data_IF_568068873236
#
_entry.id   IF_568068873236
#
_cell.length_a   1.000
_cell.length_b   1.000
_cell.length_c   1.000
_cell.angle_alpha   90.00
_cell.angle_beta   90.00
_cell.angle_gamma   90.00
#
_symmetry.space_group_name_H-M   'P 1'
#
loop_
_entity.id
_entity.type
_entity.pdbx_description
1 polymer ?
#
# COMPACT_ATOMS: atom_id res chain seq x y z
N UNK A 1 -3.86 18.00 2.31
CA UNK A 1 -3.26 16.69 3.58
C UNK A 1 -5.15 16.11 3.04
N UNK A 2 -4.35 14.90 3.56
CA UNK A 2 -5.75 13.34 3.90
C UNK A 2 -7.07 14.79 4.57
N UNK A 3 -8.12 14.83 3.84
CA UNK A 3 -9.16 15.17 4.07
C UNK A 3 -10.25 14.51 3.89
N UNK A 4 -11.26 14.25 4.06
CA UNK A 4 -12.56 13.92 3.36
C UNK A 4 -12.82 12.61 3.78
N UNK A 5 -13.57 11.32 3.35
CA UNK A 5 -13.87 10.09 3.72
C UNK A 5 -14.05 9.96 2.35
N UNK A 6 -13.49 7.95 2.26
CA UNK A 6 -14.11 7.46 1.15
C UNK A 6 -15.44 7.00 1.07
N UNK A 7 -16.30 7.37 0.00
CA UNK A 7 -17.28 6.89 -0.43
C UNK A 7 -17.61 5.84 -1.69
N UNK A 8 -17.88 5.17 -1.43
CA UNK A 8 -18.56 4.03 -2.63
C UNK A 8 -19.37 5.04 -3.88
N UNK A 9 -20.20 5.93 -3.83
CA UNK A 9 -20.76 6.56 -4.66
C UNK A 9 -19.50 7.64 -5.81
N UNK A 10 -18.70 7.92 -4.48
CA UNK A 10 -17.84 8.90 -5.29
C UNK A 10 -16.50 7.79 -6.15
N UNK A 11 -16.50 6.72 -6.11
CA UNK A 11 -15.82 5.68 -6.79
C UNK A 11 -16.70 5.45 -7.82
N UNK A 12 -18.06 4.89 -7.76
CA UNK A 12 -18.59 4.54 -9.26
C UNK A 12 -18.39 6.01 -9.78
N UNK A 13 -18.87 7.40 -9.17
CA UNK A 13 -18.42 8.23 -10.57
C UNK A 13 -17.11 8.35 -11.08
N UNK A 14 -16.09 8.66 -10.25
CA UNK A 14 -14.92 8.58 -10.69
C UNK A 14 -14.42 7.57 -11.69
N UNK A 15 -14.75 6.37 -11.33
CA UNK A 15 -14.49 5.04 -12.33
C UNK A 15 -15.55 5.68 -13.52
N UNK A 16 -16.69 5.70 -13.91
CA UNK A 16 -17.17 6.25 -14.98
C UNK A 16 -16.85 7.29 -15.44
N UNK A 17 -16.17 8.28 -15.39
CA UNK A 17 -15.84 9.54 -15.79
C UNK A 17 -13.76 8.79 -16.01
N UNK A 18 -13.13 7.86 -16.03
CA UNK A 18 -11.88 7.26 -16.50
C UNK A 18 -12.45 6.35 -17.50
N UNK A 19 -13.83 6.14 -17.60
CA UNK A 19 -14.07 5.15 -19.02
C UNK A 19 -14.35 3.64 -18.49
N UNK A 20 -14.10 3.23 -17.00
CA UNK A 20 -14.15 2.34 -16.42
C UNK A 20 -15.59 1.54 -16.35
N UNK A 21 -16.38 0.18 -16.07
CA UNK A 21 -17.39 -0.04 -15.48
C UNK A 21 -17.59 -0.88 -14.12
N UNK A 22 -18.47 -0.59 -13.51
CA UNK A 22 -18.29 -0.88 -11.86
C UNK A 22 -19.88 -1.80 -11.65
N UNK A 23 -19.22 -2.95 -10.83
CA UNK A 23 -19.97 -3.94 -11.43
C UNK A 23 -21.25 -4.00 -9.79
N UNK A 24 -22.25 -4.64 -9.27
CA UNK A 24 -23.48 -4.91 -8.53
C UNK A 24 -22.04 -4.95 -6.96
N UNK A 25 -21.14 -5.12 -7.07
CA UNK A 25 -20.28 -5.82 -6.23
C UNK A 25 -19.17 -4.42 -5.85
N UNK A 26 -19.58 -3.36 -6.80
CA UNK A 26 -18.63 -2.31 -6.76
C UNK A 26 -16.91 -2.70 -6.94
N UNK A 27 -16.97 -3.76 -7.69
CA UNK A 27 -15.40 -3.79 -8.56
C UNK A 27 -15.48 -3.53 -9.74
N UNK A 28 -14.23 -2.79 -10.34
CA UNK A 28 -13.89 -2.43 -11.55
C UNK A 28 -14.76 -3.85 -12.44
N UNK A 29 -15.14 -3.87 -13.47
CA UNK A 29 -15.87 -4.50 -14.26
C UNK A 29 -15.03 -5.10 -15.19
N UNK A 30 -15.07 -6.64 -15.71
CA UNK A 30 -14.47 -7.15 -17.19
C UNK A 30 -12.95 -7.00 -16.82
N UNK A 31 -12.57 -8.18 -17.92
CA UNK A 31 -11.17 -8.32 -17.93
C UNK A 31 -10.52 -7.45 -18.64
N UNK A 32 -9.49 -6.59 -17.64
CA UNK A 32 -8.92 -5.35 -18.44
C UNK A 32 -7.10 -6.26 -18.32
N UNK A 33 -6.32 -5.48 -19.46
CA UNK A 33 -4.86 -6.07 -19.10
C UNK A 33 -4.26 -4.69 -18.36
N UNK A 34 -3.20 -5.33 -17.89
CA UNK A 34 -2.14 -3.89 -16.79
C UNK A 34 -2.17 -2.75 -17.17
N UNK A 35 -1.97 -2.53 -19.01
CA UNK A 35 -2.12 -1.27 -20.06
C UNK A 35 -3.60 -0.65 -19.96
N UNK A 36 -4.50 -1.36 -19.50
CA UNK A 36 -5.76 -0.67 -19.62
C UNK A 36 -5.95 -0.01 -18.46
N UNK A 37 -5.86 -0.81 -17.23
CA UNK A 37 -5.95 -0.49 -15.88
C UNK A 37 -4.98 0.78 -15.53
N UNK A 38 -3.52 0.65 -15.62
CA UNK A 38 -2.86 1.53 -15.59
C UNK A 38 -1.87 2.46 -17.04
N UNK A 39 -2.79 3.39 -17.15
CA UNK A 39 -2.62 3.88 -18.18
C UNK A 39 -1.08 4.70 -18.53
N UNK A 40 -0.20 5.48 -17.36
CA UNK A 40 0.96 5.96 -17.65
C UNK A 40 2.05 5.27 -18.25
N UNK A 41 2.47 6.51 -19.01
CA UNK A 41 3.87 5.80 -19.80
C UNK A 41 5.48 5.73 -18.92
N UNK A 42 5.15 7.08 -18.20
CA UNK A 42 6.12 7.60 -17.12
C UNK A 42 5.82 7.85 -15.90
N UNK A 43 6.67 7.89 -14.98
CA UNK A 43 6.59 8.27 -13.82
C UNK A 43 5.84 9.80 -14.04
N UNK A 44 4.40 9.95 -13.05
CA UNK A 44 3.84 10.97 -12.87
C UNK A 44 4.54 11.98 -11.78
N UNK A 45 4.52 12.97 -12.03
CA UNK A 45 4.99 14.33 -11.29
C UNK A 45 5.19 14.19 -9.48
N UNK A 46 3.36 14.21 -9.76
CA UNK A 46 2.84 13.64 -8.00
C UNK A 46 3.49 12.60 -7.85
N UNK A 47 3.55 11.68 -8.37
CA UNK A 47 4.54 10.61 -7.41
C UNK A 47 6.21 10.25 -7.56
N UNK A 48 6.44 11.43 -8.22
CA UNK A 48 8.33 11.64 -8.19
C UNK A 48 8.56 11.71 -6.66
N UNK A 49 9.54 10.75 -6.22
CA UNK A 49 10.13 10.74 -4.84
C UNK A 49 10.99 11.47 -4.69
N UNK A 50 11.70 12.49 -5.61
CA UNK A 50 12.69 13.04 -5.43
C UNK A 50 12.37 14.59 -4.66
N UNK A 51 13.15 15.11 -3.88
CA UNK A 51 12.77 15.78 -3.11
C UNK A 51 11.46 15.48 -2.37
N UNK A 52 11.08 14.61 -2.11
CA UNK A 52 9.40 14.59 -1.71
C UNK A 52 9.56 14.41 0.14
N UNK A 53 8.56 14.95 0.69
CA UNK A 53 8.76 14.87 1.86
C UNK A 53 6.71 14.83 1.75
N UNK A 54 6.41 13.51 2.64
CA UNK A 54 5.04 13.22 2.95
C UNK A 54 4.13 13.34 4.09
N UNK A 55 2.99 13.06 4.58
CA UNK A 55 3.04 12.87 5.63
C UNK A 55 1.41 12.97 6.37
N UNK A 56 1.57 12.25 6.81
CA UNK A 56 0.06 11.86 7.68
C UNK A 56 0.22 12.56 9.29
N UNK A 57 -0.95 13.23 9.24
CA UNK A 57 -0.98 14.39 10.18
C UNK A 57 -2.52 14.44 10.62
N UNK A 58 -2.65 14.31 11.79
CA UNK A 58 -4.47 14.50 12.68
C UNK A 58 -4.91 16.06 12.32
N UNK A 59 -6.06 15.57 11.55
CA UNK A 59 -7.06 16.77 11.48
C UNK A 59 -8.00 16.70 12.47
N UNK A 60 -9.43 17.87 11.93
CA UNK A 60 -10.30 18.01 13.09
C UNK A 60 -11.53 16.65 12.40
N UNK A 61 -10.83 16.30 11.16
CA UNK A 61 -11.78 15.10 10.45
C UNK A 61 -11.21 13.82 10.60
N UNK A 62 -9.99 13.98 11.02
CA UNK A 62 -8.70 12.45 11.49
C UNK A 62 -8.00 12.63 12.62
N UNK A 63 -8.72 12.81 13.60
CA UNK A 63 -8.39 13.32 14.76
C UNK A 63 -7.32 11.79 15.15
N UNK A 64 -7.12 10.93 15.05
CA UNK A 64 -6.20 9.73 15.45
C UNK A 64 -5.80 9.07 14.40
N UNK A 65 -5.08 9.63 13.37
CA UNK A 65 -4.65 9.44 12.11
C UNK A 65 -4.07 7.60 12.53
N UNK A 66 -4.29 6.23 11.19
CA UNK A 66 -4.24 5.60 11.30
C UNK A 66 -3.07 5.53 10.09
N UNK A 67 -1.98 5.69 9.65
CA UNK A 67 -1.48 5.83 8.49
C UNK A 67 -0.66 4.46 8.10
N UNK A 68 -1.43 4.30 6.81
CA UNK A 68 -1.00 2.69 6.34
C UNK A 68 -0.48 2.80 4.84
N UNK A 69 1.07 2.13 4.35
CA UNK A 69 1.70 2.71 3.56
C UNK A 69 1.73 1.14 2.45
N UNK A 70 0.83 1.09 1.67
CA UNK A 70 0.26 0.03 0.76
C UNK A 70 1.17 0.55 -0.30
N UNK A 71 2.62 -0.68 -0.20
CA UNK A 71 3.62 -0.32 -1.34
C UNK A 71 3.42 -1.73 -2.30
N UNK A 72 2.95 -1.72 -3.50
CA UNK A 72 2.63 -2.54 -4.43
C UNK A 72 4.13 -2.97 -5.41
N UNK A 73 4.17 -3.71 -6.00
CA UNK A 73 5.15 -4.56 -6.71
C UNK A 73 4.71 -4.06 -7.71
N UNK A 74 5.56 -3.35 -8.93
CA UNK A 74 5.12 -2.80 -10.28
C UNK A 74 6.46 -3.41 -11.50
N UNK A 75 6.69 -4.53 -11.31
CA UNK A 75 7.59 -5.31 -12.25
C UNK A 75 6.60 -6.17 -12.80
N UNK A 76 7.73 -6.71 -14.18
CA UNK A 76 6.97 -7.65 -15.06
C UNK A 76 5.95 -8.19 -14.28
N UNK A 77 6.79 -9.43 -13.41
CA UNK A 77 5.60 -10.16 -12.81
C UNK A 77 4.34 -10.36 -12.37
N UNK A 78 4.54 -9.08 -11.38
CA UNK A 78 3.32 -8.59 -10.29
C UNK A 78 2.27 -7.84 -11.04
N UNK A 79 2.05 -7.46 -12.59
CA UNK A 79 1.22 -6.75 -13.24
C UNK A 79 -0.18 -6.98 -13.19
N UNK A 80 -0.53 -8.52 -13.20
CA UNK A 80 -1.89 -9.01 -12.76
C UNK A 80 -2.39 -8.80 -11.38
N UNK A 81 -1.53 -8.81 -10.58
CA UNK A 81 -1.76 -8.93 -8.96
C UNK A 81 -1.82 -7.47 -8.72
N UNK A 82 -1.52 -6.07 -9.27
CA UNK A 82 -1.41 -4.93 -9.18
C UNK A 82 -3.22 -4.52 -9.76
N UNK A 83 -3.51 -4.95 -11.25
CA UNK A 83 -4.56 -4.81 -11.43
C UNK A 83 -5.85 -5.41 -10.49
N UNK A 84 -5.68 -6.18 -10.08
CA UNK A 84 -6.80 -7.16 -9.24
C UNK A 84 -6.73 -6.42 -7.77
N UNK A 85 -5.41 -6.08 -7.07
CA UNK A 85 -5.82 -4.87 -6.22
C UNK A 85 -6.41 -3.40 -6.92
N UNK A 86 -6.11 -2.95 -7.55
CA UNK A 86 -6.79 -1.91 -8.41
C UNK A 86 -8.34 -2.06 -8.37
N UNK A 87 -8.60 -3.27 -9.15
CA UNK A 87 -10.22 -4.01 -9.25
C UNK A 87 -10.87 -3.98 -8.07
N UNK A 88 -10.56 -4.50 -7.01
CA UNK A 88 -11.06 -4.15 -5.57
C UNK A 88 -10.44 -3.41 -4.73
N UNK A 89 -10.15 -1.85 -4.59
CA UNK A 89 -9.70 -1.00 -4.30
C UNK A 89 -10.78 -0.60 -3.34
N UNK A 90 -11.89 -0.65 -4.40
CA UNK A 90 -13.13 -0.24 -3.26
C UNK A 90 -13.66 -0.80 -2.36
N UNK A 91 -13.54 -2.18 -2.77
CA UNK A 91 -13.70 -3.03 -1.95
C UNK A 91 -12.71 -3.32 -0.90
N UNK A 92 -11.76 -2.79 -0.87
CA UNK A 92 -10.71 -2.75 0.04
C UNK A 92 -11.22 -1.53 1.48
N UNK A 93 -11.03 -0.58 0.71
CA UNK A 93 -12.12 0.47 0.98
C UNK A 93 -12.96 0.81 1.88
N UNK A 94 -13.26 0.37 1.22
CA UNK A 94 -14.98 0.56 2.08
C UNK A 94 -15.62 -0.24 2.96
N UNK A 95 -14.64 -1.74 2.82
CA UNK A 95 -14.90 -2.71 4.10
C UNK A 95 -13.85 -2.24 5.33
N UNK A 96 -13.05 -1.52 4.84
CA UNK A 96 -11.71 -0.56 5.82
C UNK A 96 -12.79 0.50 6.60
N UNK A 97 -13.14 1.29 6.18
CA UNK A 97 -14.03 2.59 6.48
C UNK A 97 -15.26 2.38 6.87
N UNK A 98 -15.89 0.88 6.74
CA UNK A 98 -16.82 0.27 7.60
C UNK A 98 -16.11 -0.07 9.03
N UNK A 99 -14.50 -0.19 8.94
CA UNK A 99 -14.34 -0.93 10.33
C UNK A 99 -13.58 0.00 10.76
N UNK A 100 -12.74 0.91 10.31
CA UNK A 100 -11.93 1.48 11.10
C UNK A 100 -11.89 2.93 10.97
N UNK A 101 -12.06 4.09 11.92
CA UNK A 101 -11.89 5.06 11.79
C UNK A 101 -9.96 5.88 11.20
N UNK A 102 -10.31 6.88 11.14
CA UNK A 102 -9.00 7.71 10.68
C UNK A 102 -7.95 6.88 9.83
N UNK A 103 -8.37 6.04 8.97
CA UNK A 103 -7.39 5.27 8.21
C UNK A 103 -6.68 6.22 6.98
N UNK A 104 -5.53 6.83 6.76
CA UNK A 104 -5.17 7.04 5.74
C UNK A 104 -4.02 6.09 4.93
N UNK A 105 -4.15 6.29 3.91
CA UNK A 105 -3.34 5.33 2.70
C UNK A 105 -2.29 6.40 1.92
N UNK A 106 -1.00 5.74 2.31
CA UNK A 106 -0.45 6.19 1.02
C UNK A 106 -0.07 5.25 0.04
N UNK A 107 -0.08 5.12 -1.28
CA UNK A 107 0.49 4.16 -2.14
C UNK A 107 1.63 4.59 -3.03
N UNK A 108 2.45 3.23 -2.97
CA UNK A 108 3.83 3.14 -3.38
C UNK A 108 4.34 2.35 -4.77
N UNK A 109 4.73 2.39 -5.46
CA UNK A 109 5.14 1.60 -6.28
C UNK A 109 6.70 1.14 -6.16
N UNK A 110 7.02 -0.03 -6.55
CA UNK A 110 8.23 -0.51 -6.03
C UNK A 110 8.75 -1.28 -7.27
N UNK A 111 9.89 -1.05 -7.59
CA UNK A 111 10.76 -2.38 -8.93
C UNK A 111 11.92 -2.38 -8.40
N UNK A 112 12.64 -2.89 -9.13
CA UNK A 112 14.21 -2.94 -9.39
C UNK A 112 14.99 -1.85 -9.23
N UNK A 113 15.45 -1.61 -7.99
CA UNK A 113 16.81 -0.04 -8.23
C UNK A 113 17.69 -0.57 -9.00
N UNK A 114 18.05 -1.71 -9.08
CA UNK A 114 19.31 -2.00 -10.17
C UNK A 114 19.17 -2.05 -11.62
N UNK A 115 17.42 -1.95 -11.91
CA UNK A 115 17.31 -2.46 -13.64
C UNK A 115 16.16 -1.52 -14.35
N UNK A 116 15.35 -0.80 -12.87
CA UNK A 116 14.44 0.39 -13.07
C UNK A 116 14.17 1.80 -13.47
N UNK A 117 13.57 2.13 -13.97
CA UNK A 117 14.24 3.66 -14.15
C UNK A 117 12.95 4.69 -13.27
N UNK A 118 11.94 3.79 -12.55
CA UNK A 118 11.01 4.27 -12.04
C UNK A 118 10.77 3.54 -10.44
N UNK A 119 11.73 3.11 -9.52
CA UNK A 119 11.87 1.62 -9.30
C UNK A 119 11.06 2.13 -7.98
N UNK A 120 11.08 3.43 -7.80
CA UNK A 120 9.99 4.26 -6.30
C UNK A 120 9.35 5.40 -6.84
N UNK A 121 7.92 4.75 -6.41
CA UNK A 121 7.12 6.01 -6.93
C UNK A 121 6.27 6.15 -5.11
N UNK A 122 5.87 7.47 -5.16
CA UNK A 122 5.26 7.48 -3.67
C UNK A 122 4.40 8.59 -3.84
N UNK A 123 3.13 8.48 -3.44
CA UNK A 123 1.70 8.92 -3.10
C UNK A 123 1.64 9.97 -1.79
N UNK A 124 0.64 10.67 -1.71
CA UNK A 124 0.89 11.24 -0.24
C UNK A 124 -0.29 10.17 0.55
N UNK A 125 -0.19 10.85 1.61
CA UNK A 125 -1.33 10.01 2.09
C UNK A 125 -2.99 10.85 2.38
N UNK A 126 -3.91 9.71 1.75
CA UNK A 126 -4.90 9.97 1.91
C UNK A 126 -6.03 9.16 2.46
N UNK A 127 -7.36 10.26 2.17
CA UNK A 127 -8.32 9.21 3.11
C UNK A 127 -9.65 9.05 2.34
N UNK A 128 -9.59 10.04 0.94
CA UNK A 128 -10.80 9.94 -0.04
C UNK A 128 -10.32 9.08 -1.20
N UNK A 129 -11.21 9.51 -2.19
CA UNK A 129 -11.25 8.86 -3.56
C UNK A 129 -9.72 9.19 -4.33
N UNK A 130 -8.84 9.96 -3.22
CA UNK A 130 -7.82 10.57 -4.28
C UNK A 130 -6.63 9.16 -3.80
N UNK A 131 -7.18 8.50 -3.24
CA UNK A 131 -6.15 7.16 -2.94
C UNK A 131 -6.53 5.99 -4.27
N UNK A 132 -7.51 6.44 -5.05
CA UNK A 132 -7.80 5.56 -6.43
C UNK A 132 -7.04 6.70 -7.29
N UNK A 133 -7.06 7.81 -6.95
CA UNK A 133 -6.65 8.99 -8.63
C UNK A 133 -5.12 9.05 -8.61
N UNK A 134 -4.65 8.68 -7.04
CA UNK A 134 -3.27 8.01 -7.11
C UNK A 134 -2.49 6.47 -7.59
N UNK A 135 -3.39 5.66 -7.50
CA UNK A 135 -3.43 4.38 -7.56
C UNK A 135 -3.17 4.20 -9.34
N UNK A 136 -4.19 5.07 -10.16
CA UNK A 136 -4.44 5.05 -11.10
C UNK A 136 -3.01 5.67 -11.78
N UNK A 137 -2.31 6.61 -11.29
CA UNK A 137 -1.06 7.29 -11.84
C UNK A 137 0.26 6.19 -11.86
N UNK A 138 0.18 5.14 -10.93
CA UNK A 138 1.49 4.64 -11.08
C UNK A 138 1.74 4.14 -12.24
N UNK A 139 2.61 4.43 -12.67
CA UNK A 139 3.74 3.62 -14.01
C UNK A 139 3.94 2.40 -13.67
N UNK A 140 3.86 1.59 -14.31
CA UNK A 140 4.47 -0.33 -15.12
C UNK A 140 4.91 -0.24 -15.70
N UNK A 141 6.87 -0.22 -15.82
CA UNK A 141 7.19 0.36 -16.50
C UNK A 141 7.78 -1.71 -17.16
N UNK A 142 6.82 -2.05 -16.27
CA UNK A 142 7.08 -3.96 -16.69
C UNK A 142 8.79 -4.34 -16.78
N UNK A 143 9.48 -3.30 -15.96
CA UNK A 143 11.10 -3.74 -15.79
C UNK A 143 11.13 -5.10 -14.93
N UNK A 144 11.92 -4.99 -13.84
CA UNK A 144 12.83 -6.31 -12.83
C UNK A 144 13.77 -6.75 -13.13
N UNK A 145 14.37 -7.73 -12.43
CA UNK A 145 15.99 -8.03 -12.64
C UNK A 145 16.18 -9.29 -12.81
N UNK A 146 17.39 -9.86 -13.11
CA UNK A 146 17.94 -11.50 -13.42
C UNK A 146 18.02 -11.74 -11.61
N UNK A 147 18.22 -10.92 -10.80
CA UNK A 147 18.87 -11.20 -9.31
C UNK A 147 17.95 -11.43 -8.09
N UNK A 148 16.80 -11.90 -8.32
CA UNK A 148 15.67 -12.55 -7.59
C UNK A 148 15.39 -11.94 -6.61
N UNK A 149 15.51 -10.90 -6.78
CA UNK A 149 14.82 -10.11 -5.21
C UNK A 149 14.16 -8.96 -5.88
N UNK A 150 13.31 -8.30 -5.78
CA UNK A 150 12.91 -6.75 -6.15
C UNK A 150 13.21 -5.76 -4.67
N UNK A 151 13.03 -4.53 -4.75
CA UNK A 151 13.67 -3.30 -3.62
C UNK A 151 12.51 -2.99 -2.66
N UNK A 152 12.20 -4.32 -1.90
CA UNK A 152 10.76 -4.13 -1.39
C UNK A 152 11.26 -2.90 0.13
N UNK A 153 12.34 -3.43 0.40
CA UNK A 153 12.67 -2.06 1.45
C UNK A 153 13.05 -0.49 1.39
N UNK A 154 12.35 -0.27 -0.28
CA UNK A 154 12.56 1.43 -0.40
C UNK A 154 11.28 2.01 0.08
N UNK A 155 10.51 1.04 0.32
CA UNK A 155 9.03 1.74 1.13
C UNK A 155 9.45 1.80 2.63
N UNK A 156 10.32 0.69 3.30
CA UNK A 156 10.71 0.97 4.89
C UNK A 156 11.97 2.39 4.67
N UNK A 157 12.80 2.75 4.47
CA UNK A 157 13.55 3.23 3.46
C UNK A 157 12.61 4.94 3.53
N UNK A 158 11.68 5.06 2.60
CA UNK A 158 10.99 6.15 2.49
C UNK A 158 10.02 6.62 3.73
N UNK A 159 9.26 5.49 4.63
CA UNK A 159 8.56 5.15 5.67
C UNK A 159 9.64 5.94 7.09
N UNK A 160 10.88 5.66 7.03
CA UNK A 160 11.53 6.18 8.16
C UNK A 160 12.36 7.71 8.16
N UNK A 161 12.23 7.84 6.39
CA UNK A 161 13.23 9.21 6.61
C UNK A 161 12.56 9.85 5.87
N UNK A 162 11.30 10.06 5.38
CA UNK A 162 10.68 10.77 4.24
C UNK A 162 9.08 11.45 4.48
N UNK A 163 8.39 10.14 5.88
CA UNK A 163 7.39 10.72 6.29
C UNK A 163 7.19 11.36 7.51
N UNK A 164 6.31 12.62 7.93
CA UNK A 164 6.22 12.77 9.17
C UNK A 164 4.60 11.98 9.35
N UNK A 165 4.87 11.63 10.71
CA UNK A 165 3.34 10.72 10.98
C UNK A 165 3.24 11.51 13.01
N UNK A 166 2.25 12.12 12.74
CA UNK A 166 1.84 13.00 14.06
C UNK A 166 1.41 11.59 15.29
N UNK A 167 0.76 10.30 14.53
CA UNK A 167 0.54 9.00 14.77
C UNK A 167 2.01 8.52 15.96
N UNK A 168 2.84 8.57 15.30
CA UNK A 168 4.68 8.59 15.95
C UNK A 168 4.51 9.33 16.74
N UNK A 169 4.46 10.21 16.74
CA UNK A 169 4.26 11.34 17.98
C UNK A 169 3.47 10.89 19.02
N UNK A 170 2.45 10.53 19.15
CA UNK A 170 1.43 9.86 19.64
C UNK A 170 1.47 8.51 20.49
N UNK A 171 2.82 7.66 20.00
CA UNK A 171 3.51 6.63 20.89
C UNK A 171 2.94 5.40 19.59
N UNK A 172 2.13 5.21 18.51
CA UNK A 172 1.71 4.91 17.81
C UNK A 172 2.50 4.51 16.67
N UNK A 173 2.76 3.20 16.41
CA UNK A 173 3.53 3.01 14.70
C UNK A 173 2.53 3.65 13.98
N UNK A 174 2.90 3.35 12.63
CA UNK A 174 2.29 3.30 11.06
C UNK A 174 2.74 2.16 10.94
N UNK A 175 2.05 1.35 9.49
CA UNK A 175 1.77 0.31 8.85
C UNK A 175 2.42 0.49 7.59
N UNK A 176 3.24 -0.64 7.25
CA UNK A 176 3.65 -1.17 5.88
C UNK A 176 3.38 -2.17 5.34
N UNK A 177 2.53 -1.87 4.41
CA UNK A 177 1.90 -3.56 3.80
C UNK A 177 2.84 -3.60 2.46
N UNK A 178 4.16 -4.34 2.15
CA UNK A 178 4.58 -4.44 0.69
C UNK A 178 3.37 -5.61 -0.20
N UNK A 179 3.58 -5.74 -1.14
CA UNK A 179 3.18 -6.92 -1.90
C UNK A 179 3.67 -7.15 -2.99
N UNK A 180 4.22 -8.71 -3.48
CA UNK A 180 5.38 -9.24 -4.44
C UNK A 180 5.25 -10.45 -4.38
N UNK A 181 6.67 -11.18 -5.20
CA UNK A 181 6.40 -12.40 -5.66
C UNK A 181 8.06 -12.59 -5.67
N UNK A 182 8.80 -11.95 -5.13
CA UNK A 182 10.18 -12.01 -4.81
C UNK A 182 10.96 -12.40 -3.90
N UNK A 183 11.75 -12.66 -3.23
CA UNK A 183 13.14 -12.42 -2.27
C UNK A 183 12.91 -11.01 -1.73
N UNK A 184 13.53 -10.65 -0.72
CA UNK A 184 13.97 -9.05 -0.32
C UNK A 184 14.98 -8.87 -0.74
N UNK A 185 15.41 -7.43 -1.09
CA UNK A 185 16.60 -7.46 -1.26
C UNK A 185 17.55 -7.35 -0.70
N UNK A 186 19.06 -7.47 -0.75
CA UNK A 186 19.83 -7.66 0.77
C UNK A 186 20.55 -5.72 1.32
N UNK A 187 20.31 -4.87 0.17
CA UNK A 187 20.45 -3.87 0.36
C UNK A 187 19.95 -2.80 -0.73
N UNK A 188 19.57 -1.53 -0.46
CA UNK A 188 19.16 -0.83 -1.47
C UNK A 188 20.81 0.53 -2.14
N UNK A 189 21.06 0.53 -3.40
CA UNK A 189 22.22 0.44 -3.98
C UNK A 189 22.10 2.24 -3.75
N UNK A 190 23.43 2.91 -2.86
CA UNK A 190 23.55 4.08 -2.75
C UNK A 190 23.23 5.05 -3.85
N UNK A 191 23.76 4.78 -5.04
CA UNK A 191 23.33 6.03 -6.34
C UNK A 191 22.66 5.53 -6.83
N UNK A 192 22.17 4.84 -6.89
CA UNK A 192 20.55 4.31 -7.52
C UNK A 192 19.13 4.84 -6.37
N UNK A 193 19.86 4.82 -5.30
CA UNK A 193 18.70 5.74 -4.34
C UNK A 193 18.83 6.73 -4.27
N UNK A 194 20.24 7.83 -4.74
CA UNK A 194 20.82 9.15 -4.74
C UNK A 194 19.45 9.55 -5.70
N UNK A 195 19.82 8.95 -6.89
CA UNK A 195 18.98 9.48 -8.28
C UNK A 195 17.54 9.43 -8.09
N UNK A 196 16.95 8.62 -7.05
CA UNK A 196 15.36 8.42 -7.19
C UNK A 196 15.03 9.71 -5.97
N UNK A 197 15.71 10.06 -5.15
CA UNK A 197 15.52 10.45 -4.10
C UNK A 197 16.04 12.01 -3.97
N UNK A 198 16.93 12.22 -4.90
CA UNK A 198 17.36 13.37 -4.89
C UNK A 198 18.57 14.26 -4.16
N UNK A 199 18.60 13.27 -2.82
CA UNK A 199 19.80 13.37 -2.03
C UNK A 199 20.79 12.49 -1.54
N UNK A 200 22.28 13.21 -1.64
CA UNK A 200 23.19 12.66 -1.45
C UNK A 200 22.97 11.25 -0.54
N UNK A 201 23.63 9.79 -0.80
CA UNK A 201 23.59 8.88 0.09
C UNK A 201 25.00 7.82 -0.22
N UNK A 202 25.57 8.22 0.98
CA UNK A 202 27.13 8.12 0.91
C UNK A 202 27.81 6.44 0.81
N UNK A 203 26.56 5.76 1.39
CA UNK A 203 27.29 4.01 0.95
C UNK A 203 25.27 3.25 0.92
N UNK A 204 25.79 2.14 0.56
CA UNK A 204 24.77 1.57 0.76
C UNK A 204 24.01 0.77 1.86
N UNK A 205 22.55 1.00 1.53
CA UNK A 205 21.83 0.76 2.81
C UNK A 205 21.40 -0.72 2.87
N UNK A 206 22.08 -1.69 3.82
CA UNK A 206 22.04 -2.66 4.40
C UNK A 206 20.13 -2.74 4.60
N UNK A 207 19.44 -4.20 4.47
CA UNK A 207 18.21 -4.50 4.82
C UNK A 207 18.16 -4.65 5.87
N UNK A 208 19.09 -5.14 6.81
CA UNK A 208 19.29 -5.53 8.21
C UNK A 208 19.14 -4.11 9.33
N UNK A 209 20.04 -3.26 8.85
CA UNK A 209 20.39 -2.13 9.67
C UNK A 209 18.90 -1.20 9.33
N UNK A 210 18.23 -1.34 7.97
CA UNK A 210 17.36 -0.53 8.13
C UNK A 210 16.03 -1.23 8.29
N UNK A 211 15.65 -2.31 8.06
CA UNK A 211 14.62 -3.56 9.27
C UNK A 211 14.59 -2.90 10.71
N UNK A 212 16.25 -3.07 11.35
CA UNK A 212 15.91 -2.60 12.94
C UNK A 212 15.36 -0.80 13.12
N UNK A 213 15.37 -0.09 12.23
CA UNK A 213 15.09 1.03 12.65
C UNK A 213 13.28 1.13 11.94
N UNK A 214 13.17 0.67 11.10
CA UNK A 214 12.11 0.66 10.56
C UNK A 214 10.98 0.38 11.42
N UNK A 215 11.50 -0.99 12.03
CA UNK A 215 10.50 -1.78 12.95
C UNK A 215 10.13 -1.11 14.37
N UNK A 216 11.06 0.08 14.35
CA UNK A 216 10.84 1.14 15.72
C UNK A 216 9.18 1.40 15.45
N UNK A 217 9.56 2.26 13.78
CA UNK A 217 7.97 3.71 13.75
C UNK A 217 6.97 2.77 12.75
N UNK A 218 7.31 1.84 12.58
CA UNK A 218 6.19 0.92 11.55
C UNK A 218 6.28 -1.14 12.24
N UNK A 219 4.92 -0.98 12.08
CA UNK A 219 4.34 -2.66 12.30
C UNK A 219 4.35 -2.89 10.64
N UNK A 220 5.48 -4.19 9.89
CA UNK A 220 5.32 -4.29 8.89
C UNK A 220 5.22 -5.61 8.38
N UNK A 221 4.11 -5.56 7.19
CA UNK A 221 4.03 -7.06 6.59
C UNK A 221 4.78 -6.73 5.22
N UNK A 222 4.44 -8.15 5.26
CA UNK A 222 5.03 -8.70 3.14
C UNK A 222 3.92 -9.57 3.27
N UNK A 223 3.11 -9.48 2.30
CA UNK A 223 2.15 -10.17 1.00
C UNK A 223 2.51 -10.71 0.06
N UNK A 224 3.59 -12.32 -0.02
CA UNK A 224 3.83 -12.68 -1.03
C UNK A 224 2.79 -13.48 -1.68
N UNK A 225 2.72 -13.11 -3.19
CA UNK A 225 1.47 -13.04 -3.59
C UNK A 225 2.13 -14.76 -5.20
N UNK A 226 1.25 -15.62 -4.23
CA UNK A 226 0.95 -17.02 -5.09
C UNK A 226 0.66 -16.84 -5.98
N UNK A 227 1.24 -16.65 -7.17
CA UNK A 227 0.28 -16.86 -8.70
C UNK A 227 0.69 -17.37 -9.81
N UNK A 228 2.15 -17.31 -9.49
CA UNK A 228 3.13 -18.49 -10.65
C UNK A 228 3.13 -19.92 -10.17
N UNK A 229 3.04 -20.56 -11.14
CA UNK A 229 3.21 -22.04 -11.16
C UNK A 229 4.27 -23.16 -10.49
N UNK A 230 4.85 -22.00 -9.84
CA UNK A 230 6.56 -22.65 -9.22
C UNK A 230 6.46 -21.73 -7.64
N UNK A 231 6.31 -22.73 -6.44
CA UNK A 231 6.31 -22.03 -5.26
C UNK A 231 8.07 -21.99 -5.53
N UNK A 232 8.65 -20.41 -5.41
CA UNK A 232 10.12 -20.61 -4.88
C UNK A 232 10.50 -20.59 -3.56
N UNK A 233 10.54 -21.43 -2.91
CA UNK A 233 10.69 -21.83 -1.36
C UNK A 233 11.99 -21.38 -0.79
N UNK A 234 12.82 -20.65 -2.37
CA UNK A 234 13.91 -19.78 -1.94
C UNK A 234 13.85 -18.75 -1.58
N UNK A 235 13.24 -17.91 -2.22
CA UNK A 235 12.22 -16.50 -2.05
C UNK A 235 12.10 -16.22 -0.59
N UNK A 236 10.66 -17.17 -0.09
CA UNK A 236 10.27 -17.05 1.30
C UNK A 236 11.51 -17.46 2.28
N UNK A 237 12.49 -18.43 2.15
CA UNK A 237 13.43 -18.01 2.96
C UNK A 237 14.14 -16.44 3.38
N UNK A 238 14.94 -16.12 2.12
CA UNK A 238 15.71 -14.49 2.45
C UNK A 238 14.53 -13.88 3.81
N UNK A 239 12.59 -14.08 3.59
CA UNK A 239 12.34 -13.01 4.21
C UNK A 239 11.92 -13.38 5.89
N UNK A 240 12.89 -14.99 6.33
CA UNK A 240 12.67 -15.78 7.71
C UNK A 240 13.66 -14.62 9.13
N UNK A 241 14.50 -14.29 8.28
CA UNK A 241 15.75 -13.36 8.98
C UNK A 241 14.48 -11.52 9.36
N UNK A 242 13.55 -11.71 8.81
CA UNK A 242 13.43 -10.57 9.10
C UNK A 242 11.71 -10.08 9.34
N UNK A 243 10.86 -11.08 8.72
CA UNK A 243 9.45 -11.28 9.08
C UNK A 243 9.47 -12.49 9.92
N UNK A 244 8.35 -12.38 10.89
CA UNK A 244 7.93 -13.80 11.41
C UNK A 244 6.72 -14.56 10.38
N UNK A 245 6.11 -15.27 10.96
CA UNK A 245 4.51 -16.01 10.76
C UNK A 245 3.61 -15.41 10.30
N UNK A 246 3.43 -14.53 11.24
CA UNK A 246 2.34 -13.77 10.99
C UNK A 246 2.62 -12.51 10.39
N UNK A 247 3.97 -11.63 10.18
CA UNK A 247 4.08 -10.91 9.47
C UNK A 247 4.35 -10.72 7.79
N UNK A 248 4.46 -12.48 7.77
CA UNK A 248 4.90 -12.75 6.40
C UNK A 248 3.83 -13.43 5.99
N UNK A 249 3.03 -12.91 4.58
CA UNK A 249 1.93 -13.87 4.51
C UNK A 249 2.08 -14.48 2.83
N UNK A 250 2.13 -15.69 2.77
CA UNK A 250 1.76 -15.70 1.41
C UNK A 250 0.23 -16.15 0.89
N UNK A 251 -0.09 -15.53 -0.02
CA UNK A 251 -1.46 -14.78 -0.22
C UNK A 251 -2.19 -15.21 -1.93
N UNK A 252 -3.06 -15.77 -1.89
CA UNK A 252 -3.47 -16.24 -3.55
C UNK A 252 -4.26 -14.53 -3.66
N UNK A 253 -4.46 -14.53 -4.94
CA UNK A 253 -5.11 -13.31 -6.01
C UNK A 253 -6.39 -13.39 -5.35
N UNK A 254 -7.25 -13.94 -5.44
CA UNK A 254 -8.68 -13.86 -4.51
C UNK A 254 -8.69 -13.70 -3.22
N UNK A 255 -7.58 -13.26 -2.11
CA UNK A 255 -7.66 -13.39 -0.66
C UNK A 255 -6.71 -12.03 -0.27
N UNK A 256 -6.08 -11.14 -0.94
CA UNK A 256 -5.06 -10.27 -1.13
C UNK A 256 -6.10 -9.25 -0.69
N UNK A 257 -7.14 -8.72 -1.08
CA UNK A 257 -8.00 -7.86 -0.22
C UNK A 257 -8.65 -8.13 1.06
N UNK A 258 -8.79 -9.24 1.18
CA UNK A 258 -9.48 -9.62 2.67
C UNK A 258 -8.15 -9.77 3.58
N UNK A 259 -6.91 -10.11 3.05
CA UNK A 259 -5.76 -9.88 4.00
C UNK A 259 -5.35 -8.85 4.43
N UNK A 260 -5.55 -7.59 2.92
CA UNK A 260 -5.21 -6.17 3.66
C UNK A 260 -6.27 -5.57 4.75
N UNK A 261 -7.56 -6.26 4.57
CA UNK A 261 -8.55 -5.81 5.59
C UNK A 261 -8.29 -5.97 6.94
N UNK A 262 -8.13 -7.22 7.06
CA UNK A 262 -7.76 -8.12 8.36
C UNK A 262 -6.33 -7.64 8.58
N UNK A 263 -5.16 -7.20 8.25
CA UNK A 263 -3.87 -6.78 9.04
C UNK A 263 -4.21 -5.20 9.32
N UNK A 264 -5.29 -4.14 8.89
CA UNK A 264 -5.17 -2.72 8.47
C UNK A 264 -6.32 -2.58 9.94
N UNK A 265 -7.28 -3.69 10.16
CA UNK A 265 -7.98 -3.89 11.31
C UNK A 265 -7.59 -3.98 12.62
N UNK A 266 -6.51 -5.08 12.54
CA UNK A 266 -5.40 -5.65 13.45
C UNK A 266 -4.90 -4.69 14.25
N UNK A 267 -4.06 -3.65 13.29
CA UNK A 267 -2.98 -2.75 13.59
C UNK A 267 -3.77 -1.55 14.04
N UNK A 268 -5.02 -1.51 13.67
CA UNK A 268 -5.54 0.06 13.97
C UNK A 268 -5.87 -0.05 15.50
N UNK A 269 -6.12 -1.53 16.30
CA UNK A 269 -6.23 -1.83 17.29
C UNK A 269 -8.00 -1.79 17.70
N UNK A 270 -8.27 -2.03 18.99
CA UNK A 270 -9.62 -1.98 19.43
C UNK A 270 -10.40 -0.17 18.85
N UNK A 271 -9.23 0.67 19.54
CA UNK A 271 -9.97 2.12 20.03
C UNK A 271 -10.51 2.57 18.51
N UNK A 272 -9.29 2.46 17.67
CA UNK A 272 -9.88 2.52 15.78
C UNK A 272 -11.06 2.01 15.25
N UNK A 273 -11.57 0.80 16.36
CA UNK A 273 -13.02 0.06 15.32
C UNK A 273 -14.23 0.71 15.66
N UNK A 274 -14.87 0.69 15.00
CA UNK A 274 -16.23 1.51 14.58
C UNK A 274 -17.03 0.47 15.68
N UNK A 275 -17.45 0.71 16.40
CA UNK A 275 -18.32 -0.35 17.49
C UNK A 275 -19.40 -0.42 16.50
N UNK A 276 -20.35 -1.85 16.44
CA UNK A 276 -21.47 -2.00 15.75
C UNK A 276 -22.71 -0.89 16.47
N UNK A 277 -23.56 0.01 16.21
CA UNK A 277 -24.17 0.29 16.24
C UNK A 277 -25.39 -0.84 16.78
N UNK A 278 -25.07 -0.66 18.70
CA UNK A 278 -26.02 -1.79 19.38
C UNK A 278 -27.50 -1.31 18.51
N UNK A 279 -28.05 -1.83 17.90
CA UNK A 279 -29.30 -2.11 17.72
C UNK A 279 -30.20 -2.44 19.38
N UNK A 280 -30.36 -1.05 20.20
CA UNK A 280 -30.85 -1.13 21.51
C UNK A 280 -32.50 -1.30 21.01
N UNK A 281 -33.00 -2.86 21.58
CA UNK A 281 -34.47 -3.52 21.61
C UNK A 281 -35.17 -1.70 21.29
N UNK A 282 -35.97 -2.11 20.37
CA UNK A 282 -37.09 -1.13 21.00
C UNK A 282 -37.70 -1.95 21.91
N UNK A 283 -38.02 -0.83 22.95
CA UNK A 283 -38.93 -1.24 23.72
C UNK A 283 -40.53 -1.59 22.84
N UNK A 284 -40.80 -2.74 23.41
CA UNK A 284 -42.22 -2.95 22.97
C UNK A 284 -43.27 -2.12 23.05
N UNK A 285 -43.75 -1.59 22.18
CA UNK A 285 -45.02 -0.76 22.46
C UNK A 285 -45.17 0.47 22.03
N UNK A 286 -44.08 1.17 21.02
CA UNK A 286 -44.22 2.71 20.49
C UNK A 286 -43.77 2.50 19.20
N UNK A 287 -45.42 2.60 18.36
CA UNK A 287 -45.35 2.52 17.13
C UNK A 287 -45.18 4.61 16.93
N UNK A 288 -44.42 4.84 15.91
CA UNK A 288 -44.49 6.51 15.07
C UNK A 288 -44.91 5.70 13.54
#
# INVERSE_FOLDING_TARGET
MGSGVWREDTFRSYSRRVGRKVDSKGRIAGDMSNQEMFGARCLDKMLDPKDAFRECCDSDEHPNTVPVILALDVTGSMGQAAVEVAKKLNIIMTKLYEKVTDVEFMIMGIGDFAYDRAPLQVSQFESDIRIAEQLDKIYFEFGGGGNAFESYTAAWYFGVNHVKLDAWDRGKKGLIITMGDEGINPYLPAQALTDVIGRPIDEDISTKALYEQAIEKYDIYHLFVDHRSYHNDMFIKTWNDFLDKEHFKVVKMDRISDTIVDIVRKHAGKDAVIKPKVELPLAAGISW
#
